data_IF_919555777806
#
_entry.id   IF_919555777806
#
_cell.length_a   1.000
_cell.length_b   1.000
_cell.length_c   1.000
_cell.angle_alpha   90.00
_cell.angle_beta   90.00
_cell.angle_gamma   90.00
#
_symmetry.space_group_name_H-M   'P 1'
#
loop_
_entity.id
_entity.type
_entity.pdbx_description
1 polymer ?
#
# COMPACT_ATOMS: atom_id res chain seq x y z
N UNK A 1 -1.62 5.23 5.59
CA UNK A 1 -1.50 5.51 6.70
C UNK A 1 -2.32 6.66 6.79
N UNK A 2 -3.04 7.81 7.71
CA UNK A 2 -4.31 8.55 7.76
C UNK A 2 -3.87 9.90 7.09
N UNK A 3 -2.40 10.57 6.13
CA UNK A 3 -2.26 11.23 5.75
C UNK A 3 -2.77 10.63 4.10
N UNK A 4 -2.34 9.72 3.73
CA UNK A 4 -2.74 9.46 2.85
C UNK A 4 -4.27 8.77 2.31
N UNK A 5 -4.93 8.52 3.46
CA UNK A 5 -6.09 8.23 3.75
C UNK A 5 -7.23 9.72 3.37
N UNK A 6 -6.32 10.66 3.98
CA UNK A 6 -7.04 11.25 3.82
C UNK A 6 -7.32 12.42 2.57
N UNK A 7 -6.07 12.64 2.01
CA UNK A 7 -5.75 13.09 0.40
C UNK A 7 -6.43 12.53 -0.12
N UNK A 8 -6.87 11.28 -0.37
CA UNK A 8 -8.13 10.49 -1.21
C UNK A 8 -9.20 10.10 -0.97
N UNK A 9 -9.57 11.01 0.35
CA UNK A 9 -11.13 11.48 0.51
C UNK A 9 -11.30 9.61 1.02
N UNK A 10 -10.71 9.18 1.88
CA UNK A 10 -11.59 7.96 2.99
C UNK A 10 -12.47 9.07 3.76
N UNK A 11 -13.68 7.71 3.48
CA UNK A 11 -14.65 8.44 5.21
C UNK A 11 -14.53 7.48 5.96
N UNK A 12 -13.69 7.79 7.00
CA UNK A 12 -13.58 6.69 8.21
C UNK A 12 -15.15 6.18 8.74
N UNK A 13 -16.33 7.11 8.83
CA UNK A 13 -17.60 6.32 8.82
C UNK A 13 -18.13 5.35 8.14
N UNK A 14 -17.58 5.04 6.96
CA UNK A 14 -17.96 4.47 6.14
C UNK A 14 -16.99 2.75 5.92
N UNK A 15 -15.93 2.73 7.10
CA UNK A 15 -14.77 1.68 6.81
C UNK A 15 -15.30 0.96 8.08
N UNK A 16 -15.57 -0.67 7.32
CA UNK A 16 -15.65 -1.58 8.26
C UNK A 16 -14.64 -2.60 8.89
N UNK A 17 -14.32 -3.67 9.61
CA UNK A 17 -13.79 -3.98 9.44
C UNK A 17 -12.73 -3.57 11.01
N UNK A 18 -13.04 -2.98 11.74
CA UNK A 18 -12.51 -2.29 12.61
C UNK A 18 -11.21 -3.02 13.82
N UNK A 19 -10.14 -3.22 13.67
CA UNK A 19 -9.28 -3.94 14.91
C UNK A 19 -8.61 -2.80 15.82
N UNK A 20 -8.08 -3.31 17.04
CA UNK A 20 -7.29 -2.67 17.95
C UNK A 20 -5.85 -3.14 18.13
N UNK A 21 -4.75 -2.60 17.73
CA UNK A 21 -3.00 -2.88 17.94
C UNK A 21 -2.40 -2.52 18.80
N UNK A 22 -1.56 -3.56 19.66
CA UNK A 22 -1.00 -3.41 20.62
C UNK A 22 0.49 -3.16 20.13
N UNK A 23 1.00 -2.47 19.83
CA UNK A 23 2.32 -1.82 19.43
C UNK A 23 3.25 -0.88 20.18
N UNK A 24 4.39 -0.53 19.54
CA UNK A 24 5.06 0.34 20.14
C UNK A 24 4.28 1.75 20.04
N UNK A 25 3.79 2.07 21.03
CA UNK A 25 3.41 3.38 21.46
C UNK A 25 2.59 3.52 21.96
N UNK A 26 1.70 2.05 22.34
CA UNK A 26 0.18 2.22 23.01
C UNK A 26 -0.52 1.08 22.16
N UNK A 27 -1.82 1.47 22.47
CA UNK A 27 -2.76 0.88 21.61
C UNK A 27 -3.53 1.76 20.71
N UNK A 28 -3.23 1.51 19.20
CA UNK A 28 -3.99 1.79 17.86
C UNK A 28 -5.05 1.18 17.14
N UNK A 29 -5.90 2.06 16.87
CA UNK A 29 -7.12 1.57 16.12
C UNK A 29 -6.68 1.67 14.79
N UNK A 30 -7.42 0.48 13.87
CA UNK A 30 -6.92 0.46 12.48
C UNK A 30 -8.24 0.30 11.79
N UNK A 31 -8.37 0.47 10.34
CA UNK A 31 -9.32 -0.33 9.68
C UNK A 31 -9.05 -1.06 8.50
N UNK A 32 -9.70 -2.20 8.24
CA UNK A 32 -9.17 -3.07 6.66
C UNK A 32 -10.21 -3.30 6.06
N UNK A 33 -10.06 -2.56 5.10
CA UNK A 33 -10.98 -2.47 3.85
C UNK A 33 -10.15 -3.22 2.94
N UNK A 34 -10.84 -3.97 1.66
CA UNK A 34 -10.54 -4.64 0.62
C UNK A 34 -10.20 -3.01 -0.45
N UNK A 35 -9.04 -3.44 -1.54
CA UNK A 35 -8.96 -2.82 -2.46
C UNK A 35 -8.43 -3.16 -3.74
N UNK A 36 -8.22 -2.49 -4.40
CA UNK A 36 -7.65 -2.76 -5.22
C UNK A 36 -6.75 -1.22 -5.75
N UNK A 37 -5.46 -1.63 -6.11
CA UNK A 37 -4.29 -1.07 -5.96
C UNK A 37 -2.99 -1.37 -7.52
N UNK A 38 -3.08 0.07 -7.63
CA UNK A 38 -2.30 -0.47 -9.28
C UNK A 38 -1.20 0.20 -9.11
N UNK A 39 0.09 -0.06 -9.45
CA UNK A 39 1.62 0.26 -10.07
C UNK A 39 1.42 0.26 -11.29
N UNK A 40 1.39 1.58 -12.00
CA UNK A 40 1.65 2.03 -13.15
C UNK A 40 3.51 1.73 -13.85
N UNK A 41 4.18 0.87 -14.63
CA UNK A 41 4.94 1.17 -15.34
C UNK A 41 4.79 2.07 -16.60
N UNK A 42 5.26 3.22 -16.74
CA UNK A 42 5.20 4.08 -17.62
C UNK A 42 4.79 3.68 -19.09
N UNK A 43 4.24 3.75 -19.81
CA UNK A 43 3.64 3.69 -21.27
C UNK A 43 4.30 2.47 -21.17
N UNK A 44 4.10 1.22 -20.24
CA UNK A 44 4.11 -0.37 -20.73
C UNK A 44 2.53 -1.07 -20.39
N UNK A 45 2.87 -1.05 -18.85
CA UNK A 45 1.84 -1.58 -18.16
C UNK A 45 1.23 -1.25 -17.00
N UNK A 46 -0.01 -2.07 -16.30
CA UNK A 46 -0.75 -1.37 -15.26
C UNK A 46 -1.09 -2.98 -14.04
N UNK A 47 -0.56 -2.84 -13.44
CA UNK A 47 -0.49 -3.95 -12.57
C UNK A 47 -1.34 -3.95 -11.29
N UNK A 48 -1.98 -4.52 -11.22
CA UNK A 48 -3.62 -4.43 -10.14
C UNK A 48 -3.61 -5.33 -9.29
N UNK A 49 -3.47 -5.35 -7.75
CA UNK A 49 -3.39 -6.09 -6.70
C UNK A 49 -4.87 -5.77 -6.18
N UNK A 50 -5.49 -6.80 -6.14
CA UNK A 50 -6.64 -7.33 -5.22
C UNK A 50 -5.59 -7.62 -3.42
N UNK A 51 -6.37 -6.62 -2.51
CA UNK A 51 -5.66 -6.37 -1.35
C UNK A 51 -6.50 -6.34 -0.15
N UNK A 52 -5.80 -6.34 1.04
CA UNK A 52 -6.76 -5.69 2.14
C UNK A 52 -5.87 -4.86 2.59
N UNK A 53 -6.23 -3.79 2.87
CA UNK A 53 -5.88 -2.67 2.96
C UNK A 53 -5.77 -2.15 4.57
N UNK A 54 -4.51 -1.69 5.62
CA UNK A 54 -5.04 -1.44 6.80
C UNK A 54 -4.68 0.44 7.14
N UNK A 55 -5.86 0.57 7.59
CA UNK A 55 -5.90 2.07 7.41
C UNK A 55 -6.03 2.41 8.78
N UNK A 56 -4.68 3.15 9.15
CA UNK A 56 -4.64 3.43 10.81
C UNK A 56 -5.83 4.84 11.18
N UNK A 57 -6.31 4.50 12.14
CA UNK A 57 -7.69 6.05 13.10
C UNK A 57 -6.37 7.41 12.85
N UNK A 58 -7.52 8.54 12.77
CA UNK A 58 -6.62 9.36 12.62
C UNK A 58 -6.11 9.74 13.72
N UNK A 59 -4.87 10.25 14.17
CA UNK A 59 -4.35 10.59 15.60
C UNK A 59 -2.76 11.62 14.84
N UNK A 60 -2.41 12.52 15.32
CA UNK A 60 -1.50 13.93 15.28
C UNK A 60 -0.10 12.80 14.90
N UNK A 61 0.23 12.15 15.64
CA UNK A 61 1.38 11.28 15.28
C UNK A 61 1.24 10.21 14.15
N UNK A 62 0.40 10.10 13.78
CA UNK A 62 0.07 8.87 12.77
C UNK A 62 0.25 9.91 11.42
N UNK A 63 -0.01 10.84 11.11
CA UNK A 63 0.38 11.93 10.10
C UNK A 63 1.30 11.86 9.49
N UNK A 64 2.48 11.88 10.41
CA UNK A 64 4.16 11.65 10.30
C UNK A 64 4.16 10.65 9.15
N UNK A 65 3.41 9.20 9.63
CA UNK A 65 4.29 7.90 9.27
C UNK A 65 3.86 7.60 7.60
N UNK A 66 4.92 7.82 6.96
CA UNK A 66 4.37 7.20 5.65
C UNK A 66 3.43 5.42 5.49
N UNK A 67 2.82 5.19 4.44
CA UNK A 67 2.45 4.39 3.64
C UNK A 67 3.08 3.41 3.53
N UNK A 68 2.99 1.97 3.82
CA UNK A 68 4.16 0.82 3.92
C UNK A 68 3.22 -0.17 3.46
N UNK A 69 4.36 -0.52 2.09
CA UNK A 69 3.88 -2.10 1.33
C UNK A 69 4.11 -2.98 2.01
N UNK A 70 3.33 -4.08 2.04
CA UNK A 70 3.87 -5.39 3.26
C UNK A 70 4.34 -6.45 2.12
N UNK A 71 4.04 -7.31 2.79
CA UNK A 71 4.84 -8.86 1.86
C UNK A 71 4.03 -9.23 0.65
N UNK A 72 2.50 -8.85 1.08
CA UNK A 72 1.34 -9.89 0.09
C UNK A 72 1.79 -9.08 -1.22
N UNK A 73 2.46 -7.98 -1.44
CA UNK A 73 2.42 -7.48 -2.72
C UNK A 73 4.14 -8.05 -2.80
N UNK A 74 5.27 -7.17 -2.02
CA UNK A 74 6.67 -7.40 -2.24
C UNK A 74 6.85 -8.43 -2.57
N UNK A 75 6.35 -9.98 -2.00
CA UNK A 75 6.30 -11.02 -2.34
C UNK A 75 5.79 -11.67 -3.69
N UNK A 76 5.33 -10.81 -4.66
CA UNK A 76 4.78 -11.15 -5.57
C UNK A 76 5.76 -10.26 -7.01
N UNK A 77 7.10 -9.59 -6.10
CA UNK A 77 8.18 -8.62 -7.15
C UNK A 77 9.48 -9.36 -6.61
N UNK A 78 10.57 -9.31 -7.69
CA UNK A 78 11.31 -8.97 -7.69
C UNK A 78 12.27 -7.62 -7.71
N UNK A 79 13.02 -8.21 -6.35
CA UNK A 79 13.81 -6.52 -5.78
C UNK A 79 14.96 -6.88 -6.14
N UNK A 80 15.54 -6.43 -7.16
CA UNK A 80 17.21 -5.96 -7.17
C UNK A 80 17.53 -4.48 -6.69
N UNK A 81 18.37 -4.93 -5.67
CA UNK A 81 19.08 -4.07 -4.80
C UNK A 81 20.73 -3.81 -5.07
N UNK A 82 21.33 -3.05 -5.43
CA UNK A 82 22.39 -2.40 -5.79
C UNK A 82 22.99 -1.27 -4.71
N UNK A 83 23.41 -1.38 -3.30
CA UNK A 83 23.67 -0.35 -2.64
C UNK A 83 24.84 0.28 -2.65
N UNK A 84 25.89 -0.10 -3.42
CA UNK A 84 27.43 0.07 -3.78
C UNK A 84 26.71 1.23 -4.73
N UNK A 85 25.74 1.38 -5.98
CA UNK A 85 25.41 2.23 -6.76
C UNK A 85 24.10 2.88 -6.75
N UNK A 86 23.55 2.43 -5.19
CA UNK A 86 22.26 3.74 -5.01
C UNK A 86 21.41 3.33 -5.69
N UNK A 87 20.71 1.85 -6.18
CA UNK A 87 19.78 1.19 -7.30
C UNK A 87 19.03 0.55 -6.88
N UNK A 88 17.88 0.69 -6.85
CA UNK A 88 16.46 -0.30 -6.30
C UNK A 88 15.86 -0.87 -7.81
N UNK A 89 15.94 -1.88 -7.96
CA UNK A 89 14.47 -1.70 -9.31
C UNK A 89 13.67 -3.05 -8.65
N UNK A 90 12.62 -2.74 -9.28
CA UNK A 90 11.50 -3.54 -9.30
C UNK A 90 11.06 -4.24 -10.32
N UNK A 91 10.94 -5.47 -10.30
CA UNK A 91 10.39 -6.31 -11.06
C UNK A 91 9.32 -7.84 -10.86
N UNK A 92 8.09 -7.22 -11.78
CA UNK A 92 7.03 -7.33 -11.58
C UNK A 92 7.29 -9.05 -11.39
N UNK A 93 6.80 -9.73 -10.60
CA UNK A 93 6.68 -11.71 -10.79
C UNK A 93 4.91 -11.98 -10.96
N UNK A 94 4.24 -11.38 -10.64
CA UNK A 94 2.87 -11.54 -11.05
C UNK A 94 2.03 -10.65 -10.44
N UNK A 95 0.76 -10.62 -11.13
CA UNK A 95 -0.08 -9.42 -10.24
C UNK A 95 -1.52 -10.39 -10.20
N UNK A 96 -2.51 -9.83 -9.99
CA UNK A 96 -4.00 -10.45 -10.38
C UNK A 96 -4.49 -9.89 -11.83
N UNK A 97 -4.04 -8.60 -12.00
CA UNK A 97 -4.97 -8.14 -13.30
C UNK A 97 -3.52 -6.98 -14.11
N UNK A 98 -3.44 -7.47 -14.99
CA UNK A 98 -2.44 -7.01 -15.96
C UNK A 98 -3.42 -6.03 -17.09
N UNK A 99 -3.11 -4.23 -17.26
CA UNK A 99 -3.47 -3.97 -18.15
C UNK A 99 -2.05 -3.62 -18.97
N UNK A 100 -1.43 -3.98 -20.29
CA UNK A 100 -1.03 -3.61 -21.03
C UNK A 100 -1.37 -2.16 -21.82
N UNK A 101 -0.53 -1.44 -22.34
CA UNK A 101 -0.57 -0.11 -22.66
C UNK A 101 -0.50 -0.54 -24.73
N UNK A 102 -1.16 -0.47 -25.51
CA UNK A 102 -1.18 -0.76 -26.39
C UNK A 102 -1.81 0.52 -27.25
N UNK A 103 -0.38 0.94 -28.24
CA UNK A 103 -0.16 2.05 -28.41
C UNK A 103 0.02 2.04 -30.61
#
# INVERSE_FOLDING_TARGET
>A
MPADAQRIGIDYSMLTGEREAVGVGGVSRSFTERALIAFEDVGTALYIYQVEIVISAPAPEMFRLPSLLGRDILNRWSIPYNPSRGRLGIRVVSADFTLTVTR
#
